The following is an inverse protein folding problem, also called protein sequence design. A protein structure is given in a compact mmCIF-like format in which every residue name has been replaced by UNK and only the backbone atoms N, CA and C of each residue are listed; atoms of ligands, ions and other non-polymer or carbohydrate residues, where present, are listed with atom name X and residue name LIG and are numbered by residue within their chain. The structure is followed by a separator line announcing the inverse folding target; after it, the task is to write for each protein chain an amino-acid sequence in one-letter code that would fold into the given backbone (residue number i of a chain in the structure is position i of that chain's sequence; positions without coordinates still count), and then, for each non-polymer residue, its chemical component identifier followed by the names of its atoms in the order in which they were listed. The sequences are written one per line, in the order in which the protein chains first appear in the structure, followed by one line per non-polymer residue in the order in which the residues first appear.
data_IF_195337417350
#
_entry.id   IF_195337417350
#
_cell.length_a   1.000
_cell.length_b   1.000
_cell.length_c   1.000
_cell.angle_alpha   90.00
_cell.angle_beta   90.00
_cell.angle_gamma   90.00
#
_symmetry.space_group_name_H-M   'P 1'
#
loop_
_entity.id
_entity.type
_entity.pdbx_description
1 polymer ?
#
# COMPACT_ATOMS: atom_id res chain seq x y z
N UNK A 1 1.81 3.85 -27.83
CA UNK A 1 2.54 2.18 -27.72
C UNK A 1 1.76 1.01 -28.24
N UNK A 2 2.33 0.27 -29.00
CA UNK A 2 1.80 -0.53 -29.95
C UNK A 2 2.12 -2.20 -29.97
N UNK A 3 2.75 -2.40 -28.44
CA UNK A 3 3.15 -3.56 -28.14
C UNK A 3 4.21 -3.38 -27.09
N UNK A 4 5.36 -4.44 -27.09
CA UNK A 4 6.15 -4.81 -26.18
C UNK A 4 7.61 -5.31 -26.34
N UNK A 5 8.56 -5.33 -26.54
CA UNK A 5 9.98 -5.72 -26.86
C UNK A 5 10.30 -6.38 -25.49
N UNK A 6 10.58 -7.67 -25.70
CA UNK A 6 11.12 -8.72 -24.65
C UNK A 6 12.11 -9.35 -24.27
N UNK A 7 13.10 -9.98 -23.46
CA UNK A 7 13.71 -11.04 -23.48
C UNK A 7 12.84 -12.50 -22.90
N UNK A 8 12.87 -13.21 -23.50
CA UNK A 8 12.87 -14.94 -22.96
C UNK A 8 13.60 -15.77 -23.30
N UNK A 9 14.18 -16.34 -22.42
CA UNK A 9 15.11 -17.41 -22.38
C UNK A 9 16.81 -16.55 -23.49
N UNK A 10 17.09 -15.71 -23.05
CA UNK A 10 18.44 -14.94 -23.37
C UNK A 10 17.96 -14.65 -25.54
N UNK A 11 17.09 -14.71 -25.43
CA UNK A 11 16.52 -13.81 -26.81
C UNK A 11 15.31 -12.89 -26.59
N UNK A 12 15.74 -12.10 -27.96
CA UNK A 12 15.24 -10.42 -28.37
C UNK A 12 13.87 -10.82 -28.61
N UNK A 13 12.63 -10.56 -28.51
CA UNK A 13 11.26 -11.15 -28.98
C UNK A 13 10.73 -9.51 -29.21
N UNK A 14 9.48 -9.49 -29.73
CA UNK A 14 8.25 -8.59 -29.56
C UNK A 14 7.19 -8.65 -30.23
N UNK A 15 6.27 -8.36 -28.99
CA UNK A 15 4.57 -8.86 -29.40
C UNK A 15 4.46 -7.55 -29.76
N UNK A 16 3.19 -7.51 -31.13
CA UNK A 16 2.28 -6.57 -31.01
C UNK A 16 1.01 -6.86 -30.41
N UNK A 17 0.56 -5.53 -30.05
CA UNK A 17 -0.60 -5.11 -29.05
C UNK A 17 -1.33 -4.05 -29.69
N UNK A 18 -2.97 -3.75 -29.75
CA UNK A 18 -3.69 -2.98 -29.44
C UNK A 18 -3.86 -1.82 -28.21
N UNK A 19 -3.36 -2.98 -27.33
CA UNK A 19 -3.55 -2.18 -25.69
C UNK A 19 -2.40 -2.51 -25.24
N UNK A 20 -1.40 -2.35 -24.20
CA UNK A 20 -0.46 -2.55 -23.15
C UNK A 20 -1.23 -2.56 -21.89
N UNK A 21 -1.09 -3.85 -20.77
CA UNK A 21 -1.86 -2.78 -19.63
C UNK A 21 -0.34 -3.53 -18.76
N UNK A 22 0.06 -1.92 -18.04
CA UNK A 22 1.64 -2.20 -17.52
C UNK A 22 1.10 -2.73 -15.97
N UNK A 23 1.35 -3.61 -15.22
CA UNK A 23 1.22 -3.70 -13.86
C UNK A 23 2.65 -4.50 -13.17
N UNK A 24 3.84 -3.73 -13.72
CA UNK A 24 4.71 -4.51 -13.62
C UNK A 24 5.57 -3.63 -12.42
N UNK A 25 4.27 -3.37 -10.72
CA UNK A 25 4.97 -3.22 -10.05
C UNK A 25 5.66 -2.11 -9.77
N UNK A 26 6.00 -1.57 -8.58
CA UNK A 26 6.33 -0.35 -8.03
C UNK A 26 7.48 0.31 -8.85
N UNK A 27 8.45 -0.69 -9.90
CA UNK A 27 9.37 -0.21 -10.51
C UNK A 27 8.88 1.15 -11.88
N UNK A 28 7.01 0.84 -12.21
CA UNK A 28 6.94 0.73 -13.43
C UNK A 28 7.48 1.54 -14.32
N UNK A 29 8.56 0.25 -15.34
CA UNK A 29 9.17 1.02 -15.99
C UNK A 29 8.42 1.07 -17.08
N UNK A 30 7.80 -0.33 -17.16
CA UNK A 30 7.13 0.13 -18.86
C UNK A 30 6.16 1.63 -18.75
N UNK A 31 5.69 1.68 -18.01
CA UNK A 31 5.00 3.13 -17.66
C UNK A 31 5.90 4.33 -18.55
N UNK A 32 7.25 4.17 -17.54
CA UNK A 32 8.66 5.00 -17.65
C UNK A 32 9.04 5.30 -19.37
N UNK A 33 9.32 3.82 -19.86
CA UNK A 33 9.60 3.77 -21.56
C UNK A 33 8.43 4.02 -22.00
N UNK A 34 7.05 4.29 -21.72
CA UNK A 34 5.53 4.66 -23.00
C UNK A 34 5.97 6.03 -22.27
N UNK A 35 6.65 7.00 -21.75
CA UNK A 35 6.49 8.39 -21.18
C UNK A 35 5.70 9.29 -20.18
N UNK A 36 5.21 7.92 -19.25
CA UNK A 36 4.54 8.50 -18.16
C UNK A 36 5.96 8.53 -17.24
N UNK A 37 5.26 9.83 -16.25
CA UNK A 37 6.11 10.15 -15.23
C UNK A 37 5.42 9.19 -13.86
N UNK A 38 5.95 8.27 -13.73
CA UNK A 38 5.66 7.09 -12.86
C UNK A 38 6.85 7.21 -11.68
N UNK A 39 7.66 7.87 -11.09
CA UNK A 39 8.85 8.32 -10.38
C UNK A 39 8.10 8.52 -8.86
N UNK A 40 8.14 7.26 -8.26
CA UNK A 40 7.73 7.90 -6.57
C UNK A 40 9.25 8.90 -6.03
N UNK A 41 8.41 9.55 -5.38
CA UNK A 41 9.25 10.66 -4.34
C UNK A 41 9.64 9.39 -3.26
N UNK A 42 11.25 9.87 -2.95
CA UNK A 42 11.40 8.72 -1.30
C UNK A 42 10.75 9.00 -0.34
N UNK A 43 9.98 10.09 -0.17
CA UNK A 43 9.07 10.47 0.75
C UNK A 43 8.12 9.81 1.24
N UNK A 44 7.42 9.45 -0.07
CA UNK A 44 6.31 9.17 -0.29
C UNK A 44 6.78 7.67 -0.78
N UNK A 45 7.95 6.76 -0.31
CA UNK A 45 8.21 5.40 -0.70
C UNK A 45 8.28 4.55 0.47
N UNK A 46 7.68 4.04 0.97
CA UNK A 46 7.52 3.47 2.81
C UNK A 46 8.79 2.27 2.26
N UNK A 47 9.83 2.59 2.74
CA UNK A 47 10.89 1.40 2.85
C UNK A 47 10.18 0.35 3.61
N UNK A 48 10.18 -0.98 3.17
CA UNK A 48 9.78 -2.56 3.80
C UNK A 48 10.38 -3.28 3.80
N UNK A 49 10.41 -4.23 4.96
CA UNK A 49 10.91 -5.22 4.95
C UNK A 49 10.38 -6.49 6.15
N UNK A 50 10.23 -7.58 5.70
CA UNK A 50 9.58 -8.64 6.34
C UNK A 50 10.47 -10.11 6.51
N UNK A 51 9.91 -10.42 7.27
CA UNK A 51 10.33 -12.41 7.33
C UNK A 51 8.90 -12.64 7.80
N UNK A 52 8.98 -14.17 6.85
CA UNK A 52 8.58 -15.30 7.67
C UNK A 52 9.25 -16.14 8.89
N UNK A 53 8.71 -15.95 9.80
CA UNK A 53 9.28 -16.72 11.09
C UNK A 53 8.94 -18.08 11.56
N UNK A 54 9.65 -19.36 11.60
CA UNK A 54 8.42 -20.00 12.61
C UNK A 54 8.72 -20.33 13.93
N UNK A 55 7.69 -20.89 14.76
CA UNK A 55 7.71 -21.16 16.17
C UNK A 55 7.32 -19.64 16.89
N UNK A 56 6.43 -18.50 16.44
CA UNK A 56 5.99 -17.36 17.04
C UNK A 56 4.45 -17.59 17.92
N UNK A 57 5.08 -17.94 18.97
CA UNK A 57 3.91 -17.84 19.95
C UNK A 57 2.72 -16.82 20.22
N UNK A 58 1.92 -16.66 18.99
CA UNK A 58 0.64 -15.57 18.86
C UNK A 58 -0.76 -16.55 18.33
N UNK A 59 -1.57 -15.56 18.91
CA UNK A 59 -3.09 -15.89 18.66
C UNK A 59 -3.25 -16.24 16.94
N UNK A 60 -3.56 -17.17 16.18
CA UNK A 60 -3.81 -17.51 14.49
C UNK A 60 -4.87 -16.57 14.15
N UNK A 61 -5.69 -15.98 14.91
CA UNK A 61 -6.72 -15.21 14.63
C UNK A 61 -6.67 -13.95 14.37
N UNK A 62 -5.68 -13.29 14.95
CA UNK A 62 -5.12 -12.16 15.26
C UNK A 62 -3.99 -11.65 14.49
N UNK A 63 -4.55 -10.59 13.95
CA UNK A 63 -3.01 -9.09 13.53
C UNK A 63 -2.63 -8.25 14.36
N UNK A 64 -1.03 -8.32 14.51
CA UNK A 64 -0.94 -7.28 15.34
C UNK A 64 0.04 -6.30 14.76
N UNK A 65 -0.87 -5.12 15.08
CA UNK A 65 0.17 -3.81 14.88
C UNK A 65 0.66 -3.19 16.03
N UNK A 66 1.78 -3.04 15.55
CA UNK A 66 3.21 -2.06 16.86
C UNK A 66 3.11 0.00 15.98
N UNK A 67 2.97 0.13 17.16
CA UNK A 67 3.28 1.68 16.72
C UNK A 67 4.04 2.56 17.56
N UNK A 68 4.65 3.47 16.93
CA UNK A 68 5.91 4.33 17.53
C UNK A 68 6.89 4.31 17.35
N UNK A 69 7.76 5.36 18.15
CA UNK A 69 9.34 5.39 17.49
C UNK A 69 10.66 3.83 17.83
N UNK A 70 10.11 3.05 18.70
CA UNK A 70 10.77 1.68 19.25
C UNK A 70 10.90 1.36 17.77
N UNK A 71 9.36 0.75 17.46
CA UNK A 71 8.90 0.17 15.90
C UNK A 71 9.31 0.01 14.67
N UNK A 72 8.48 1.50 14.40
CA UNK A 72 8.72 1.89 13.25
C UNK A 72 8.13 3.06 13.03
N UNK A 73 9.15 4.11 13.36
CA UNK A 73 8.56 5.89 13.07
C UNK A 73 7.82 5.96 11.58
N UNK A 74 6.68 6.64 11.55
CA UNK A 74 6.06 7.35 10.30
C UNK A 74 5.65 6.08 9.52
N UNK A 75 5.04 4.74 10.72
CA UNK A 75 4.99 3.87 9.72
C UNK A 75 4.46 2.65 10.59
N UNK A 76 4.57 1.68 10.59
CA UNK A 76 3.86 0.16 11.41
C UNK A 76 4.85 -0.76 11.50
N UNK A 77 4.43 -1.19 12.51
CA UNK A 77 5.38 -3.08 12.59
C UNK A 77 4.03 -3.71 12.32
N UNK A 78 4.26 -4.76 12.08
CA UNK A 78 3.18 -5.99 11.56
C UNK A 78 3.69 -7.47 11.99
N UNK A 79 2.85 -8.00 12.95
CA UNK A 79 3.27 -9.87 12.87
C UNK A 79 1.77 -10.46 12.16
N UNK A 80 1.29 -10.67 10.85
CA UNK A 80 0.46 -11.62 10.35
C UNK A 80 0.72 -13.17 10.58
N UNK A 81 -0.17 -13.77 11.31
CA UNK A 81 0.19 -15.19 12.05
C UNK A 81 -0.09 -16.05 10.57
N UNK A 82 0.40 -16.89 10.75
CA UNK A 82 0.08 -18.02 9.37
C UNK A 82 -0.53 -19.64 10.10
N UNK A 83 -0.80 -20.21 9.40
CA UNK A 83 -0.20 -22.04 9.67
C UNK A 83 0.67 -22.44 10.28
N UNK A 84 0.30 -23.39 11.45
CA UNK A 84 1.70 -23.72 11.96
C UNK A 84 2.43 -23.25 12.47
N UNK A 85 2.09 -22.60 13.10
CA UNK A 85 2.74 -21.32 14.20
C UNK A 85 4.00 -20.42 13.59
N UNK A 86 3.93 -20.32 12.41
CA UNK A 86 4.59 -19.52 12.06
C UNK A 86 4.18 -18.23 11.16
N UNK A 87 4.66 -16.80 11.34
CA UNK A 87 4.13 -15.73 11.34
C UNK A 87 4.78 -14.73 9.84
N UNK A 88 4.06 -14.03 8.80
CA UNK A 88 5.12 -12.39 8.75
C UNK A 88 5.25 -11.85 9.42
N UNK A 89 6.36 -11.36 9.73
CA UNK A 89 6.69 -10.07 10.62
C UNK A 89 7.71 -9.08 9.96
N UNK A 90 7.26 -8.38 10.20
CA UNK A 90 7.61 -6.84 9.31
C UNK A 90 7.63 -5.96 9.46
N UNK A 91 7.80 -4.87 8.93
CA UNK A 91 7.60 -3.65 9.21
C UNK A 91 7.89 -2.08 7.95
N UNK A 92 7.30 -0.93 7.87
CA UNK A 92 7.18 -0.29 6.72
C UNK A 92 7.60 0.87 7.32
N UNK A 93 8.51 1.54 7.14
CA UNK A 93 9.34 3.30 7.69
C UNK A 93 9.02 4.41 6.71
N UNK A 94 9.16 5.80 6.70
CA UNK A 94 8.95 6.47 5.65
C UNK A 94 10.46 6.33 5.26
N UNK A 95 10.62 6.76 3.74
CA UNK A 95 11.81 6.91 3.48
C UNK A 95 12.36 7.75 3.84
N UNK A 96 12.12 9.23 4.49
CA UNK A 96 12.53 10.23 5.72
C UNK A 96 13.41 9.32 6.82
N UNK A 97 12.75 8.37 7.34
CA UNK A 97 13.20 7.35 8.05
C UNK A 97 14.29 6.86 7.82
N UNK A 98 13.96 6.19 6.91
CA UNK A 98 14.80 4.98 5.67
C UNK A 98 15.89 5.37 5.37
N UNK A 99 16.40 6.86 5.54
CA UNK A 99 17.83 7.81 5.41
C UNK A 99 18.38 7.38 6.65
N UNK A 100 18.53 7.20 7.77
CA UNK A 100 18.81 7.18 9.07
C UNK A 100 19.04 5.60 9.31
N UNK A 101 18.33 5.24 9.51
CA UNK A 101 17.83 3.76 10.20
C UNK A 101 17.16 2.97 9.53
N UNK A 102 17.65 1.77 8.99
CA UNK A 102 17.10 0.92 7.94
C UNK A 102 15.91 0.15 8.49
N UNK A 103 14.71 -0.14 7.64
CA UNK A 103 14.32 -0.69 8.43
C UNK A 103 14.25 -2.40 9.14
N UNK A 104 15.45 -2.93 8.55
CA UNK A 104 15.93 -4.34 8.52
C UNK A 104 16.75 -3.82 10.23
N UNK A 105 16.95 -2.46 10.68
CA UNK A 105 17.47 -2.53 11.61
C UNK A 105 16.31 -2.68 13.06
N UNK A 106 15.49 -2.14 12.82
CA UNK A 106 14.04 -2.28 13.68
C UNK A 106 13.82 -3.26 13.53
N UNK A 107 14.01 -4.53 12.61
CA UNK A 107 13.32 -5.85 12.12
C UNK A 107 14.07 -6.52 13.53
N UNK A 108 15.81 -6.78 13.11
CA UNK A 108 16.39 -7.38 14.11
C UNK A 108 16.45 -6.82 15.26
N UNK A 109 16.17 -5.39 16.11
CA UNK A 109 16.52 -5.19 17.69
C UNK A 109 14.67 -5.77 17.61
N UNK A 110 13.67 -6.01 16.90
CA UNK A 110 12.15 -6.30 17.52
C UNK A 110 12.66 -7.79 17.57
N UNK A 111 13.07 -8.76 16.63
CA UNK A 111 13.30 -9.87 16.60
C UNK A 111 14.29 -10.56 17.47
N UNK A 112 15.62 -9.91 18.28
CA UNK A 112 16.08 -10.18 19.44
C UNK A 112 15.43 -9.95 20.70
N UNK A 113 14.71 -9.30 20.73
CA UNK A 113 14.18 -8.71 22.14
C UNK A 113 12.38 -9.89 22.60
N UNK A 114 11.81 -9.74 21.56
CA UNK A 114 11.00 -11.08 21.03
C UNK A 114 10.64 -11.90 21.12
N UNK A 115 11.21 -12.48 20.01
CA UNK A 115 11.37 -14.24 19.66
C UNK A 115 12.92 -14.19 19.48
N UNK A 116 13.91 -14.13 20.30
CA UNK A 116 15.30 -14.47 20.29
C UNK A 116 15.93 -15.79 19.92
N UNK A 117 14.87 -17.38 19.92
CA UNK A 117 15.00 -18.36 19.53
C UNK A 117 13.96 -19.00 18.01
N UNK A 118 13.24 -18.04 17.45
CA UNK A 118 12.53 -18.18 16.06
C UNK A 118 13.59 -18.37 14.84
N UNK A 119 13.00 -19.38 14.14
CA UNK A 119 13.26 -19.86 13.33
C UNK A 119 12.96 -18.89 11.76
N UNK A 120 13.91 -17.96 11.05
CA UNK A 120 13.53 -17.23 9.81
C UNK A 120 13.47 -18.01 9.06
N UNK A 121 12.47 -18.11 7.59
CA UNK A 121 12.46 -19.40 7.07
C UNK A 121 12.58 -18.43 5.54
N UNK A 122 12.22 -16.97 5.46
CA UNK A 122 12.48 -16.18 4.44
C UNK A 122 12.38 -14.63 4.69
N UNK A 123 13.20 -14.31 4.17
CA UNK A 123 13.29 -12.83 3.98
C UNK A 123 13.21 -12.21 2.85
N UNK A 124 11.84 -11.20 2.90
CA UNK A 124 11.60 -9.77 1.82
C UNK A 124 11.88 -8.50 2.37
N UNK A 125 12.20 -8.07 1.10
CA UNK A 125 12.40 -6.45 1.38
C UNK A 125 11.60 -5.71 -0.01
N UNK A 126 11.60 -4.25 -0.14
CA UNK A 126 10.25 -3.77 -1.07
C UNK A 126 10.03 -2.57 -0.96
N UNK A 127 9.89 -1.56 -1.31
CA UNK A 127 9.07 -0.27 -1.75
C UNK A 127 7.82 -0.54 -1.79
N UNK A 128 7.29 0.19 -0.93
CA UNK A 128 5.83 0.61 -1.15
C UNK A 128 5.29 2.50 -1.32
N UNK A 129 4.56 2.46 -2.65
CA UNK A 129 4.45 3.68 -3.10
C UNK A 129 3.06 4.13 -2.63
N UNK A 130 3.14 5.30 -1.17
CA UNK A 130 1.90 5.55 -0.10
C UNK A 130 1.76 6.82 -0.01
N UNK A 131 1.61 7.21 -1.46
CA UNK A 131 0.94 8.07 -1.84
C UNK A 131 -0.53 8.53 -2.74
N UNK A 132 -0.64 9.46 -3.77
CA UNK A 132 -2.08 8.82 -4.54
C UNK A 132 -1.40 8.79 -5.66
N UNK A 133 -2.48 8.11 -6.21
CA UNK A 133 -2.12 7.63 -7.57
C UNK A 133 -1.80 8.68 -8.84
N UNK A 134 -1.00 8.40 -9.11
CA UNK A 134 -0.37 8.86 -10.37
C UNK A 134 -1.65 10.01 -11.09
N UNK A 135 -1.08 11.18 -11.61
CA UNK A 135 -1.98 11.95 -12.24
C UNK A 135 -2.08 11.31 -13.60
N UNK A 136 -1.17 10.86 -14.31
CA UNK A 136 -1.78 10.16 -15.59
C UNK A 136 -1.66 8.52 -15.43
N UNK A 137 -2.19 7.82 -15.31
CA UNK A 137 -2.18 6.04 -15.40
C UNK A 137 -2.69 5.38 -17.09
N UNK A 138 -2.58 6.14 -17.81
CA UNK A 138 -2.54 6.28 -18.84
C UNK A 138 -1.96 6.77 -20.16
N UNK A 139 -1.67 6.36 -21.50
CA UNK A 139 -1.54 7.25 -22.53
C UNK A 139 -2.06 6.37 -23.64
N UNK A 140 -1.96 6.71 -25.27
CA UNK A 140 -2.33 5.92 -26.20
C UNK A 140 -1.67 4.89 -26.60
N UNK A 141 -2.47 3.56 -26.22
CA UNK A 141 -2.27 2.33 -26.47
C UNK A 141 -1.33 1.84 -25.50
N UNK A 142 -1.49 2.29 -23.84
CA UNK A 142 -1.54 1.88 -22.48
C UNK A 142 -1.82 2.62 -21.14
N UNK A 143 -2.39 1.16 -20.36
CA UNK A 143 -2.87 1.68 -19.45
C UNK A 143 -2.00 0.97 -18.10
N UNK A 144 -1.94 1.68 -16.72
CA UNK A 144 -0.85 1.25 -15.81
C UNK A 144 -2.09 0.70 -14.65
N UNK A 145 -1.25 -0.46 -13.95
CA UNK A 145 -2.58 -0.60 -12.81
C UNK A 145 -1.60 -1.41 -11.71
N UNK A 146 -2.40 -1.61 -10.23
CA UNK A 146 -1.48 -1.73 -9.22
C UNK A 146 -0.56 -0.68 -8.65
N UNK A 147 0.90 -0.92 -8.57
CA UNK A 147 1.36 -0.38 -7.55
C UNK A 147 2.23 0.57 -9.00
N UNK A 148 2.44 0.18 -10.06
CA UNK A 148 2.78 0.91 -11.17
C UNK A 148 1.76 1.84 -11.51
N UNK A 149 0.93 2.21 -11.13
CA UNK A 149 -0.16 3.63 -10.96
C UNK A 149 -0.09 4.13 -9.82
N UNK A 150 0.46 3.96 -8.82
CA UNK A 150 0.11 4.14 -7.33
C UNK A 150 -1.19 3.65 -6.94
N UNK A 151 -1.79 2.54 -7.49
CA UNK A 151 -3.08 2.38 -6.21
C UNK A 151 -2.73 1.73 -5.11
N UNK A 152 -1.87 1.44 -4.54
CA UNK A 152 -1.64 1.47 -3.31
C UNK A 152 -2.37 2.20 -2.10
N UNK A 153 -3.71 1.60 -1.09
CA UNK A 153 -3.65 2.39 -0.11
C UNK A 153 -3.07 3.20 0.70
N UNK A 154 -2.23 4.54 0.79
CA UNK A 154 -1.89 5.10 1.77
C UNK A 154 -2.15 5.01 3.04
N UNK A 155 -3.00 4.81 3.36
CA UNK A 155 -3.21 4.87 5.30
C UNK A 155 -2.64 3.09 5.49
N UNK A 156 -3.18 2.36 4.65
CA UNK A 156 -2.50 0.91 5.03
C UNK A 156 -1.38 0.45 4.54
N UNK A 157 -0.96 1.27 3.51
CA UNK A 157 0.20 0.31 2.72
C UNK A 157 -0.47 -0.69 1.54
N UNK A 158 -1.63 -1.69 2.00
CA UNK A 158 -1.79 -2.35 1.33
C UNK A 158 -2.48 -2.02 0.02
N UNK A 159 -1.35 -3.26 -0.89
CA UNK A 159 -1.89 -2.74 -2.28
C UNK A 159 -2.68 -3.93 -3.45
N UNK A 160 -2.92 -5.02 -2.83
CA UNK A 160 -3.11 -6.51 -3.24
C UNK A 160 -4.64 -5.73 -3.63
N UNK A 161 -5.92 -5.64 -2.53
CA UNK A 161 -7.13 -5.33 -3.45
C UNK A 161 -7.29 -4.14 -4.20
N UNK A 162 -6.65 -3.16 -3.65
CA UNK A 162 -7.12 -1.95 -4.96
C UNK A 162 -6.09 -2.28 -5.89
N UNK A 163 -5.05 -2.91 -6.60
CA UNK A 163 -4.48 -3.08 -7.57
C UNK A 163 -5.36 -4.08 -8.38
N UNK A 164 -5.64 -5.44 -7.68
CA UNK A 164 -7.05 -5.69 -8.39
C UNK A 164 -8.12 -4.99 -9.21
N UNK A 165 -8.64 -4.17 -8.46
CA UNK A 165 -9.80 -3.12 -8.76
C UNK A 165 -8.84 -2.49 -10.28
N UNK A 166 -7.99 -1.95 -9.74
CA UNK A 166 -7.50 -1.17 -10.91
C UNK A 166 -7.06 -2.03 -11.98
N UNK A 167 -6.57 -3.29 -11.89
CA UNK A 167 -6.53 -4.67 -13.11
C UNK A 167 -8.15 -4.18 -14.03
N UNK A 168 -8.94 -5.02 -12.73
CA UNK A 168 -10.33 -5.07 -13.57
C UNK A 168 -11.07 -4.11 -14.41
N UNK A 169 -10.75 -2.58 -13.79
CA UNK A 169 -10.91 -1.26 -14.76
C UNK A 169 -10.27 -1.29 -15.45
N UNK A 170 -8.78 -1.47 -15.68
CA UNK A 170 -8.22 -1.52 -17.20
C UNK A 170 -8.14 -2.55 -17.77
N UNK A 171 -8.84 -4.05 -17.12
CA UNK A 171 -9.55 -4.97 -18.49
C UNK A 171 -10.51 -4.68 -19.04
N UNK A 172 -11.70 -4.10 -18.23
CA UNK A 172 -12.98 -3.45 -18.47
C UNK A 172 -12.35 -2.62 -20.28
N UNK A 173 -11.79 -1.43 -19.30
CA UNK A 173 -11.83 -0.18 -20.38
C UNK A 173 -11.14 -1.01 -21.67
N UNK A 174 -10.02 -1.47 -21.28
CA UNK A 174 -9.54 -1.78 -22.84
C UNK A 174 -10.37 -2.96 -23.67
N UNK A 175 -10.96 -3.68 -23.00
CA UNK A 175 -12.26 -4.52 -23.65
C UNK A 175 -12.91 -3.55 -25.12
N UNK A 176 -13.56 -2.75 -23.88
CA UNK A 176 -14.47 -1.95 -24.18
C UNK A 176 -13.90 -0.92 -25.45
N UNK A 177 -13.00 -0.62 -25.33
CA UNK A 177 -12.13 0.12 -26.60
C UNK A 177 -12.00 -0.66 -28.00
N UNK A 178 -11.30 -2.20 -27.71
CA UNK A 178 -10.96 -2.81 -28.62
C UNK A 178 -12.36 -3.49 -29.26
N UNK A 179 -13.79 -4.25 -28.58
CA UNK A 179 -15.06 -3.68 -28.93
C UNK A 179 -15.68 -3.23 -29.82
N UNK A 180 -15.40 -1.86 -29.64
CA UNK A 180 -16.01 -0.90 -29.77
C UNK A 180 -15.17 -0.27 -30.87
N UNK A 181 -13.81 -0.50 -31.17
CA UNK A 181 -12.72 0.13 -32.17
C UNK A 181 -12.67 1.16 -32.25
N UNK A 182 -12.63 1.97 -30.59
CA UNK A 182 -12.65 3.28 -30.00
C UNK A 182 -11.41 3.04 -29.36
N UNK A 183 -10.22 3.43 -29.95
CA UNK A 183 -8.80 3.45 -29.39
C UNK A 183 -8.27 4.37 -28.20
N UNK A 184 -9.62 5.59 -28.13
CA UNK A 184 -9.70 6.60 -27.40
C UNK A 184 -10.27 6.31 -26.12
N UNK A 185 -11.54 5.14 -25.76
CA UNK A 185 -11.69 5.19 -24.80
C UNK A 185 -11.19 4.90 -23.89
N UNK A 186 -9.86 4.51 -23.97
CA UNK A 186 -8.90 3.85 -22.86
C UNK A 186 -8.32 5.46 -22.12
N UNK A 187 -9.09 6.13 -22.58
CA UNK A 187 -8.69 7.76 -21.49
C UNK A 187 -9.95 7.76 -20.32
N UNK A 188 -10.65 7.28 -20.70
CA UNK A 188 -11.73 7.10 -19.35
C UNK A 188 -11.40 6.25 -18.12
N UNK A 189 -10.04 5.43 -18.68
CA UNK A 189 -9.69 4.72 -17.22
C UNK A 189 -9.42 5.75 -16.16
N UNK A 190 -9.17 6.42 -16.24
CA UNK A 190 -8.46 7.36 -14.96
C UNK A 190 -9.75 7.86 -14.12
N UNK A 191 -10.73 8.31 -14.54
CA UNK A 191 -11.99 8.55 -14.28
C UNK A 191 -12.90 7.50 -13.52
N UNK A 192 -12.82 6.26 -14.23
CA UNK A 192 -13.29 4.72 -13.92
C UNK A 192 -12.42 4.72 -12.18
N UNK A 193 -11.21 4.20 -12.43
CA UNK A 193 -10.37 4.01 -11.23
C UNK A 193 -11.22 5.45 -9.80
N UNK A 194 -11.06 6.62 -10.55
CA UNK A 194 -11.29 7.91 -9.62
C UNK A 194 -12.67 7.76 -8.70
N UNK A 195 -13.87 7.36 -9.57
CA UNK A 195 -14.91 6.82 -9.18
C UNK A 195 -15.03 5.81 -8.81
N UNK A 196 -14.42 5.08 -8.87
CA UNK A 196 -14.57 3.69 -7.76
C UNK A 196 -13.67 3.24 -6.76
N UNK A 197 -12.25 4.17 -6.54
CA UNK A 197 -11.68 4.38 -5.49
C UNK A 197 -10.44 5.32 -5.38
N UNK A 198 -10.63 6.22 -6.41
CA UNK A 198 -9.33 7.56 -5.90
C UNK A 198 -9.93 8.19 -5.10
N UNK A 199 -11.53 8.51 -5.19
CA UNK A 199 -11.93 9.41 -4.31
C UNK A 199 -11.48 9.12 -2.48
N UNK A 200 -11.72 7.54 -2.35
CA UNK A 200 -11.64 7.26 -1.02
C UNK A 200 -9.69 7.15 -1.03
N UNK A 201 -9.22 6.68 -1.75
CA UNK A 201 -7.42 7.50 -2.02
C UNK A 201 -7.28 8.29 -1.43
N UNK A 202 -7.45 9.23 -1.81
CA UNK A 202 -7.62 11.01 -1.18
C UNK A 202 -7.21 11.32 0.10
N UNK A 203 -8.71 10.53 0.10
CA UNK A 203 -9.01 10.68 1.80
C UNK A 203 -8.53 9.92 2.64
N UNK A 204 -7.85 8.73 2.58
CA UNK A 204 -6.83 7.85 2.95
C UNK A 204 -5.83 8.99 3.23
N UNK A 205 -5.01 9.75 1.72
CA UNK A 205 -3.69 10.29 1.81
C UNK A 205 -3.58 10.95 3.27
N UNK A 206 -4.63 11.88 3.36
CA UNK A 206 -5.06 12.89 4.14
C UNK A 206 -5.02 12.26 5.67
N UNK A 207 -5.69 11.21 5.96
CA UNK A 207 -5.41 10.77 6.95
C UNK A 207 -3.81 10.32 7.41
N UNK A 208 -3.55 9.99 6.48
CA UNK A 208 -2.14 9.07 6.12
C UNK A 208 -1.35 10.41 7.04
N UNK A 209 -1.34 11.49 6.21
CA UNK A 209 -0.49 12.81 6.44
C UNK A 209 -0.58 13.15 7.94
N UNK A 210 -1.94 12.95 8.86
CA UNK A 210 -2.66 13.31 9.95
C UNK A 210 -1.98 12.78 11.06
N UNK A 211 -1.36 11.26 11.16
CA UNK A 211 -0.73 10.47 11.37
C UNK A 211 0.38 10.34 11.65
N UNK A 212 1.11 10.79 10.77
CA UNK A 212 2.53 10.39 10.08
C UNK A 212 3.40 11.40 11.25
N UNK A 213 2.69 12.68 12.22
CA UNK A 213 3.69 13.28 13.20
C UNK A 213 3.10 13.59 14.89
N UNK A 214 2.39 11.82 14.72
CA UNK A 214 1.91 11.34 16.42
C UNK A 214 2.86 11.35 16.95
N UNK A 215 3.34 11.52 18.14
CA UNK A 215 4.42 10.58 18.73
C UNK A 215 3.80 9.98 19.92
N UNK A 216 4.69 9.44 20.69
CA UNK A 216 4.60 8.10 21.49
C UNK A 216 3.57 8.47 22.39
N UNK A 217 3.53 9.75 23.02
CA UNK A 217 2.35 10.20 23.81
C UNK A 217 0.97 9.91 23.44
N UNK A 218 1.00 10.74 21.98
CA UNK A 218 -0.53 10.47 21.71
C UNK A 218 -0.62 9.47 21.06
N UNK A 219 -0.02 8.73 20.05
CA UNK A 219 -0.19 7.05 20.45
C UNK A 219 -0.85 6.26 21.84
N UNK A 220 -0.14 6.64 22.71
CA UNK A 220 -0.40 5.73 24.04
C UNK A 220 -2.04 6.49 24.69
N UNK A 221 -2.02 8.08 24.43
CA UNK A 221 -3.37 8.67 24.51
C UNK A 221 -4.46 7.78 23.84
N UNK A 222 -4.84 7.39 22.62
CA UNK A 222 -5.48 6.82 21.27
C UNK A 222 -5.62 5.71 22.29
N UNK A 223 -4.50 4.76 22.56
CA UNK A 223 -5.10 3.49 22.99
C UNK A 223 -5.06 3.53 23.87
N UNK A 224 -5.35 4.00 25.44
CA UNK A 224 -5.91 4.07 26.20
C UNK A 224 -7.31 4.51 26.10
N UNK A 225 -7.92 5.86 25.31
CA UNK A 225 -8.99 6.13 25.20
C UNK A 225 -9.82 4.80 24.49
N UNK A 226 -9.48 4.06 23.55
CA UNK A 226 -9.81 3.54 22.26
C UNK A 226 -10.02 2.28 23.54
N UNK A 227 -9.56 1.53 24.37
CA UNK A 227 -9.47 0.34 25.42
C UNK A 227 -10.40 0.87 26.53
N UNK A 228 -11.02 1.78 26.21
CA UNK A 228 -12.51 2.22 27.29
C UNK A 228 -13.90 1.65 26.65
N UNK A 229 -13.69 1.97 24.90
CA UNK A 229 -14.57 1.62 24.13
C UNK A 229 -14.40 0.26 24.57
N UNK A 230 -15.88 -0.64 24.91
CA UNK A 230 -16.33 -2.28 25.08
C UNK A 230 -15.78 -2.79 23.69
N UNK A 231 -15.11 -4.13 23.75
CA UNK A 231 -14.70 -4.48 22.71
C UNK A 231 -15.81 -4.81 21.63
N UNK A 232 -16.74 -5.09 21.77
CA UNK A 232 -18.20 -5.15 20.77
C UNK A 232 -18.43 -4.20 20.09
N UNK A 233 -17.55 -2.62 20.36
CA UNK A 233 -18.06 -1.69 19.71
C UNK A 233 -16.81 -1.60 19.15
N UNK A 234 -15.58 -1.41 19.18
CA UNK A 234 -14.07 -1.79 18.64
C UNK A 234 -14.18 -1.83 17.17
N UNK A 235 -14.06 -0.69 16.49
CA UNK A 235 -13.81 -0.98 14.86
C UNK A 235 -12.90 0.26 14.49
N UNK A 236 -11.80 0.03 13.01
CA UNK A 236 -11.31 0.86 12.54
C UNK A 236 -11.50 2.35 12.62
N UNK A 237 -12.86 2.44 11.72
CA UNK A 237 -13.71 3.97 12.48
C UNK A 237 -13.45 4.28 13.63
N UNK A 238 -14.13 3.52 14.56
CA UNK A 238 -14.12 4.10 15.97
C UNK A 238 -12.64 4.38 16.34
N UNK A 239 -11.60 3.95 16.24
CA UNK A 239 -9.84 3.55 16.52
C UNK A 239 -9.40 5.17 15.83
N UNK A 240 -9.90 5.26 14.59
CA UNK A 240 -9.65 6.81 13.91
C UNK A 240 -9.87 7.76 14.17
N UNK A 241 -11.57 7.40 14.68
CA UNK A 241 -12.22 8.53 15.20
C UNK A 241 -11.86 9.21 16.86
N UNK A 242 -11.07 8.22 17.81
CA UNK A 242 -10.53 8.99 18.67
C UNK A 242 -9.33 9.07 18.50
N UNK A 243 -8.93 8.87 17.24
CA UNK A 243 -7.01 9.06 17.38
C UNK A 243 -6.95 10.49 16.65
N UNK A 244 -8.04 11.04 16.11
CA UNK A 244 -8.33 12.24 15.06
C UNK A 244 -9.18 12.89 16.07
N UNK A 245 -9.56 12.59 17.45
CA UNK A 245 -10.31 14.33 18.18
C UNK A 245 -10.58 14.74 18.05
N UNK A 246 -9.33 15.71 18.26
CA UNK A 246 -9.19 16.90 17.49
C UNK A 246 -8.61 17.55 16.96
N UNK A 247 -8.85 17.14 15.25
CA UNK A 247 -8.59 17.43 14.23
C UNK A 247 -9.86 17.57 13.26
N UNK A 248 -10.89 18.10 13.22
CA UNK A 248 -12.49 18.31 12.82
C UNK A 248 -12.39 18.11 11.84
N UNK A 249 -11.58 18.60 11.04
CA UNK A 249 -11.12 18.02 9.43
C UNK A 249 -10.62 17.22 9.11
N UNK A 250 -10.30 16.23 10.01
CA UNK A 250 -9.99 14.53 9.84
C UNK A 250 -11.34 13.82 10.26
N UNK A 251 -12.08 14.50 11.35
CA UNK A 251 -13.33 13.55 11.29
C UNK A 251 -13.74 13.50 10.55
N UNK A 252 -14.48 14.05 9.33
CA UNK A 252 -15.33 14.35 8.50
C UNK A 252 -14.38 13.00 7.52
N UNK A 253 -13.52 13.17 7.18
CA UNK A 253 -12.62 12.41 6.62
C UNK A 253 -13.28 10.87 6.83
N UNK A 254 -12.80 10.80 8.33
CA UNK A 254 -13.14 9.56 8.80
C UNK A 254 -14.44 8.74 8.70
N UNK A 255 -15.42 9.97 8.92
CA UNK A 255 -17.01 9.32 8.50
C UNK A 255 -17.16 9.09 7.21
N UNK A 256 -16.90 9.85 6.35
CA UNK A 256 -16.44 9.24 5.05
C UNK A 256 -16.39 8.22 4.27
N UNK A 257 -15.34 7.55 5.11
CA UNK A 257 -14.43 6.25 4.38
C UNK A 257 -14.87 4.82 5.57
N UNK A 258 -15.30 5.23 6.98
CA UNK A 258 -15.58 4.29 7.67
C UNK A 258 -16.88 4.24 8.23
N UNK A 259 -17.64 5.44 8.18
CA UNK A 259 -19.21 5.31 8.80
C UNK A 259 -20.21 5.51 7.73
N UNK A 260 -20.10 5.82 6.84
CA UNK A 260 -20.63 6.38 5.70
C UNK A 260 -20.95 4.95 4.72
N UNK A 261 -21.58 4.10 4.78
CA UNK A 261 -21.59 2.35 3.80
C UNK A 261 -22.39 2.88 2.62
#
# INVERSE_FOLDING_TARGET
VAGVKYEYRGEQKELRSKIVIAADGVESRVGRWAGIKTHTDFRDMESCVQITAAEIPVDPNTCYFYFGEEYAPKGYFWIFPKANGAANIGLGVSGLIGKKHSAQTFLNHFMEKKYPNSTTLTQIAGGVPSTLTLKNIFAPGILLAGDAAHQVNPLSGGGIHTGMIGGSIAGEVAADSILADKPDYIFNYDKLWYERVGKRHEIYNRLKDGIYNFDDKKFNSIAHAFNKIPPEKRSLGNLFKTALIHNPSLLIDVAKVFLMK
#
